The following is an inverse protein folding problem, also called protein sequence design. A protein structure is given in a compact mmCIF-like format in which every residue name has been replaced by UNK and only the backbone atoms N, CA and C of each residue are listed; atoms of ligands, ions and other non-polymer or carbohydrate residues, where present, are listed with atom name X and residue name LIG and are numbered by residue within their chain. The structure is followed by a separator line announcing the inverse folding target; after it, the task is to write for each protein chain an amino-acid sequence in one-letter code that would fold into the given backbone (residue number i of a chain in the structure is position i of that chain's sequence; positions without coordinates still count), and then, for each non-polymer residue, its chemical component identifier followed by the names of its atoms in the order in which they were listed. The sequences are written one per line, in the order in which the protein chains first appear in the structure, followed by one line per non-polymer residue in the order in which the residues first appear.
data_IF_318687965312
#
_entry.id   IF_318687965312
#
_cell.length_a   1.000
_cell.length_b   1.000
_cell.length_c   1.000
_cell.angle_alpha   90.00
_cell.angle_beta   90.00
_cell.angle_gamma   90.00
#
_symmetry.space_group_name_H-M   'P 1'
#
loop_
_entity.id
_entity.type
_entity.pdbx_description
1 polymer ?
#
# COMPACT_ATOMS: atom_id res chain seq x y z
N UNK A 1 -22.33 -12.02 -2.19
CA UNK A 1 -22.78 -13.20 -2.19
C UNK A 1 -21.53 -13.76 -3.20
N UNK A 2 -21.39 -14.97 -2.77
CA UNK A 2 -19.67 -15.42 -3.42
C UNK A 2 -19.90 -16.96 -4.14
N UNK A 3 -19.78 -17.23 -5.18
CA UNK A 3 -19.26 -18.46 -5.75
C UNK A 3 -18.13 -19.06 -6.05
N UNK A 4 -17.60 -20.61 -5.78
CA UNK A 4 -16.42 -20.30 -6.51
C UNK A 4 -17.04 -21.78 -7.24
N UNK A 5 -16.55 -22.24 -8.68
CA UNK A 5 -16.41 -22.97 -9.26
C UNK A 5 -15.37 -24.06 -8.86
N UNK A 6 -15.79 -24.82 -8.70
CA UNK A 6 -15.03 -26.33 -8.29
C UNK A 6 -14.75 -27.07 -9.60
N UNK A 7 -13.32 -26.80 -9.95
CA UNK A 7 -13.35 -27.61 -11.47
C UNK A 7 -12.93 -28.97 -11.43
N UNK A 8 -12.57 -29.70 -10.07
CA UNK A 8 -12.49 -31.13 -9.67
C UNK A 8 -13.97 -31.69 -9.79
N UNK A 9 -14.79 -30.88 -9.20
CA UNK A 9 -16.39 -31.10 -9.17
C UNK A 9 -17.19 -30.87 -9.81
N UNK A 10 -16.62 -30.19 -10.86
CA UNK A 10 -17.29 -29.35 -12.06
C UNK A 10 -18.49 -29.21 -11.75
N UNK A 11 -18.85 -28.27 -10.28
CA UNK A 11 -20.28 -27.63 -10.03
C UNK A 11 -19.79 -26.40 -9.22
N UNK A 12 -20.84 -25.52 -9.24
CA UNK A 12 -20.65 -24.24 -8.67
C UNK A 12 -21.11 -24.46 -6.94
N UNK A 13 -19.94 -24.13 -6.06
CA UNK A 13 -20.61 -23.65 -4.54
C UNK A 13 -20.43 -22.73 -4.34
N UNK A 14 -21.75 -22.26 -3.95
CA UNK A 14 -22.16 -21.10 -3.30
C UNK A 14 -21.32 -21.46 -1.59
N UNK A 15 -20.67 -20.53 -1.25
CA UNK A 15 -20.29 -19.97 0.14
C UNK A 15 -20.20 -19.01 1.34
N UNK A 16 -20.71 -18.53 2.11
CA UNK A 16 -20.93 -17.14 2.85
C UNK A 16 -20.07 -16.85 3.38
N UNK A 17 -18.44 -17.16 2.68
CA UNK A 17 -17.64 -16.76 2.99
C UNK A 17 -16.77 -15.55 2.07
N UNK A 18 -15.99 -14.58 2.82
CA UNK A 18 -15.69 -13.30 2.16
C UNK A 18 -14.46 -13.75 1.11
N UNK A 19 -14.81 -13.54 0.15
CA UNK A 19 -13.35 -13.96 -1.16
C UNK A 19 -12.08 -13.52 -0.02
N UNK A 20 -11.71 -12.39 0.98
CA UNK A 20 -10.61 -12.13 1.35
C UNK A 20 -10.22 -13.09 2.25
N UNK A 21 -11.15 -13.91 2.95
CA UNK A 21 -10.77 -15.42 3.86
C UNK A 21 -10.34 -16.69 2.96
N UNK A 22 -10.44 -16.58 1.59
CA UNK A 22 -9.59 -17.33 1.02
C UNK A 22 -8.12 -17.07 0.88
N UNK A 23 -7.68 -15.83 0.76
CA UNK A 23 -6.55 -15.74 0.86
C UNK A 23 -5.88 -15.11 2.27
N UNK A 24 -6.53 -16.01 3.26
CA UNK A 24 -6.35 -15.89 4.87
C UNK A 24 -6.03 -14.70 5.70
N UNK A 25 -6.65 -13.59 4.55
CA UNK A 25 -7.07 -12.37 5.48
C UNK A 25 -8.12 -11.88 6.52
N UNK A 26 -8.00 -11.01 7.25
CA UNK A 26 -9.18 -10.57 7.59
C UNK A 26 -8.26 -9.04 8.34
N UNK A 27 -8.31 -8.04 7.78
CA UNK A 27 -9.92 -7.45 6.78
C UNK A 27 -9.66 -7.44 5.30
N UNK A 28 -11.11 -7.10 4.65
CA UNK A 28 -10.41 -6.86 3.13
C UNK A 28 -9.65 -6.65 2.21
N UNK A 29 -9.18 -6.91 1.12
CA UNK A 29 -7.99 -6.40 0.76
C UNK A 29 -7.95 -5.16 -0.04
N UNK A 30 -6.79 -4.24 0.94
CA UNK A 30 -6.73 -3.13 0.31
C UNK A 30 -6.54 -2.88 -1.40
N UNK A 31 -6.10 -3.50 -2.13
CA UNK A 31 -6.17 -3.27 -3.46
C UNK A 31 -7.30 -4.52 -4.12
N UNK A 32 -8.05 -4.42 -4.02
CA UNK A 32 -9.47 -5.64 -4.48
C UNK A 32 -9.24 -5.54 -5.98
N UNK A 33 -8.88 -6.04 -6.41
CA UNK A 33 -8.99 -6.58 -8.41
C UNK A 33 -10.78 -6.28 -8.51
N UNK A 34 -11.14 -7.47 -7.95
CA UNK A 34 -12.87 -7.24 -7.92
C UNK A 34 -13.31 -5.44 -8.34
N UNK A 35 -13.17 -4.97 -6.91
CA UNK A 35 -14.08 -3.46 -6.91
C UNK A 35 -13.24 -2.63 -8.22
N UNK A 36 -12.00 -2.72 -8.57
CA UNK A 36 -11.40 -2.10 -9.49
C UNK A 36 -11.93 -2.57 -10.99
N UNK A 37 -12.40 -3.98 -11.00
CA UNK A 37 -12.66 -4.25 -12.36
C UNK A 37 -14.28 -4.05 -12.64
N UNK A 38 -15.27 -3.96 -11.55
CA UNK A 38 -16.68 -3.64 -11.21
C UNK A 38 -16.76 -1.58 -11.32
N UNK A 39 -15.71 -1.04 -10.93
CA UNK A 39 -15.25 0.16 -11.44
C UNK A 39 -14.79 0.56 -12.60
N UNK A 40 -13.91 0.07 -13.35
CA UNK A 40 -13.50 0.30 -14.38
C UNK A 40 -14.37 -0.30 -15.68
N UNK A 41 -15.08 -1.07 -15.47
CA UNK A 41 -15.67 -2.23 -16.44
C UNK A 41 -14.89 -2.90 -17.40
N UNK A 42 -14.15 -3.53 -16.93
CA UNK A 42 -12.57 -3.78 -18.04
C UNK A 42 -12.29 -4.80 -16.60
N UNK A 43 -11.41 -6.20 -17.21
CA UNK A 43 -10.51 -7.26 -16.69
C UNK A 43 -9.44 -6.24 -15.79
N UNK A 44 -9.08 -6.70 -14.68
CA UNK A 44 -7.85 -6.17 -13.92
C UNK A 44 -7.22 -7.67 -13.40
N UNK A 45 -5.55 -7.24 -13.74
CA UNK A 45 -4.94 -8.52 -13.68
C UNK A 45 -4.44 -7.90 -11.99
N UNK A 46 -4.06 -8.99 -11.10
CA UNK A 46 -3.33 -9.09 -10.09
C UNK A 46 -2.42 -9.81 -9.98
N UNK A 47 -0.97 -10.09 -9.30
CA UNK A 47 -0.49 -11.21 -8.32
C UNK A 47 -0.81 -11.20 -7.42
N UNK A 48 -1.13 -12.39 -6.62
CA UNK A 48 -0.88 -12.54 -5.21
C UNK A 48 -0.09 -13.44 -4.57
N UNK A 49 0.27 -13.09 -3.16
CA UNK A 49 1.13 -14.06 -2.64
C UNK A 49 0.36 -14.62 -1.57
N UNK A 50 0.35 -15.93 -1.81
CA UNK A 50 -0.05 -16.53 -0.51
C UNK A 50 1.00 -17.95 0.06
N UNK A 51 1.73 -18.48 0.91
CA UNK A 51 1.95 -19.39 1.62
C UNK A 51 2.96 -20.25 0.41
N UNK A 52 4.60 -18.93 0.16
CA UNK A 52 5.35 -19.76 -1.05
C UNK A 52 5.08 -19.55 -2.42
N UNK A 53 3.54 -19.25 -2.46
CA UNK A 53 2.92 -19.31 -3.89
C UNK A 53 2.04 -17.93 -4.53
N UNK A 54 2.97 -17.80 -6.02
CA UNK A 54 2.61 -16.70 -6.52
C UNK A 54 1.32 -17.35 -6.96
N UNK A 55 0.13 -16.16 -6.89
CA UNK A 55 -1.16 -16.10 -8.12
C UNK A 55 -1.19 -15.51 -8.48
N UNK A 56 -1.54 -15.58 -10.24
CA UNK A 56 -2.45 -14.60 -10.87
C UNK A 56 -3.79 -14.55 -10.95
N UNK A 57 -4.02 -13.34 -10.30
CA UNK A 57 -5.80 -13.09 -10.53
C UNK A 57 -6.42 -12.34 -10.97
N UNK A 58 -7.22 -12.98 -12.22
CA UNK A 58 -8.19 -12.35 -13.70
C UNK A 58 -9.16 -12.24 -12.71
N UNK A 59 -9.78 -10.43 -12.71
CA UNK A 59 -11.17 -10.67 -12.19
C UNK A 59 -11.56 -9.67 -13.59
N UNK A 60 -12.68 -10.53 -14.05
CA UNK A 60 -13.88 -9.92 -14.98
C UNK A 60 -14.86 -9.44 -14.41
N UNK A 61 -15.44 -8.38 -15.13
CA UNK A 61 -16.67 -8.32 -14.64
C UNK A 61 -17.90 -8.12 -15.60
N UNK A 62 -18.80 -8.90 -15.22
CA UNK A 62 -20.11 -9.32 -15.98
C UNK A 62 -21.00 -8.97 -14.94
N UNK A 63 -22.34 -9.14 -15.79
CA UNK A 63 -23.37 -9.46 -15.22
C UNK A 63 -24.29 -10.44 -15.57
N UNK A 64 -24.96 -11.18 -14.16
CA UNK A 64 -25.65 -12.20 -14.01
C UNK A 64 -27.33 -11.63 -13.64
N UNK A 65 -28.52 -12.23 -14.76
CA UNK A 65 -29.87 -12.03 -13.73
C UNK A 65 -29.69 -10.48 -13.67
N UNK A 66 -29.02 -9.49 -14.30
CA UNK A 66 -29.69 -8.46 -13.99
C UNK A 66 -28.79 -7.77 -12.65
N UNK A 67 -27.68 -8.33 -12.31
CA UNK A 67 -26.95 -8.18 -10.94
C UNK A 67 -25.35 -8.24 -11.52
N UNK A 68 -24.84 -7.34 -11.13
CA UNK A 68 -23.00 -7.08 -11.62
C UNK A 68 -22.27 -8.21 -10.70
N UNK A 69 -21.90 -8.65 -11.21
CA UNK A 69 -20.81 -9.54 -10.36
C UNK A 69 -19.29 -9.77 -11.00
N UNK A 70 -18.23 -10.17 -10.76
CA UNK A 70 -16.76 -10.54 -10.90
C UNK A 70 -16.70 -11.82 -10.83
N UNK A 71 -16.02 -12.33 -11.90
CA UNK A 71 -15.24 -13.52 -12.11
C UNK A 71 -14.12 -13.44 -11.85
N UNK A 72 -13.47 -14.20 -10.59
CA UNK A 72 -12.27 -14.55 -10.74
C UNK A 72 -11.64 -15.77 -10.96
N UNK A 73 -10.38 -15.44 -11.61
CA UNK A 73 -9.93 -16.78 -12.33
C UNK A 73 -8.50 -16.81 -11.53
N UNK A 74 -8.10 -17.63 -10.69
CA UNK A 74 -6.77 -17.68 -9.62
C UNK A 74 -6.21 -18.99 -10.28
N UNK A 75 -4.62 -18.58 -10.78
CA UNK A 75 -3.82 -20.18 -11.56
C UNK A 75 -2.27 -19.52 -10.80
N UNK A 76 -2.08 -20.71 -10.42
CA UNK A 76 -0.75 -21.00 -8.95
C UNK A 76 0.04 -20.80 -10.46
N UNK A 77 0.90 -19.78 -10.44
CA UNK A 77 1.71 -19.61 -11.57
C UNK A 77 3.70 -19.37 -10.99
N UNK A 78 3.81 -20.16 -9.88
CA UNK A 78 4.93 -19.98 -9.01
C UNK A 78 5.92 -20.53 -9.68
N UNK A 79 5.36 -21.59 -10.38
CA UNK A 79 7.02 -22.53 -11.02
C UNK A 79 6.66 -22.00 -12.61
N UNK A 80 6.21 -20.94 -13.11
CA UNK A 80 5.77 -20.82 -14.61
C UNK A 80 6.07 -19.09 -14.85
N UNK A 81 6.42 -18.13 -13.55
CA UNK A 81 7.00 -16.96 -13.47
C UNK A 81 8.66 -16.76 -13.65
N UNK A 82 8.90 -16.21 -14.52
CA UNK A 82 10.29 -16.09 -15.26
C UNK A 82 10.51 -14.84 -14.57
N UNK A 83 11.50 -14.33 -14.00
CA UNK A 83 11.79 -12.84 -14.09
C UNK A 83 13.17 -13.05 -14.76
N UNK A 84 13.12 -12.58 -15.62
CA UNK A 84 14.40 -12.45 -16.57
C UNK A 84 15.31 -11.02 -15.88
N UNK A 85 16.05 -11.10 -14.82
CA UNK A 85 17.37 -10.15 -14.43
C UNK A 85 18.51 -10.80 -14.98
N UNK A 86 19.14 -9.69 -15.44
CA UNK A 86 20.64 -9.99 -16.48
C UNK A 86 21.61 -9.23 -15.21
N UNK A 87 21.22 -9.51 -14.16
CA UNK A 87 22.10 -9.19 -12.94
C UNK A 87 22.09 -10.18 -11.87
N UNK A 88 22.98 -11.26 -12.26
CA UNK A 88 23.65 -11.93 -11.52
C UNK A 88 22.83 -12.89 -10.47
N UNK A 89 22.71 -14.02 -10.66
CA UNK A 89 21.64 -15.40 -9.68
C UNK A 89 22.26 -15.18 -8.48
N UNK A 90 21.92 -14.05 -7.73
CA UNK A 90 21.88 -14.56 -6.47
C UNK A 90 20.71 -14.89 -5.86
N UNK A 91 19.87 -15.48 -5.25
CA UNK A 91 18.69 -16.81 -4.73
C UNK A 91 17.97 -15.90 -4.09
N UNK A 92 17.56 -14.71 -4.90
CA UNK A 92 16.36 -13.72 -5.07
C UNK A 92 14.90 -14.22 -4.99
N UNK A 93 14.57 -15.07 -3.77
CA UNK A 93 13.29 -15.65 -3.97
C UNK A 93 11.65 -14.47 -4.57
N UNK A 94 11.24 -15.09 -5.61
CA UNK A 94 9.94 -14.34 -6.03
C UNK A 94 9.27 -13.36 -5.37
N UNK A 95 9.28 -13.72 -3.91
CA UNK A 95 8.79 -13.04 -2.66
C UNK A 95 9.67 -11.90 -2.56
N UNK A 96 10.40 -12.10 -2.32
CA UNK A 96 11.64 -10.42 -2.15
C UNK A 96 11.41 -9.70 -3.72
N UNK A 97 10.97 -9.95 -4.42
CA UNK A 97 11.04 -9.70 -5.89
C UNK A 97 9.33 -8.73 -5.32
N UNK A 98 8.71 -9.20 -5.31
CA UNK A 98 7.28 -8.76 -5.14
C UNK A 98 6.89 -8.39 -4.08
N UNK A 99 7.89 -8.58 -2.86
CA UNK A 99 8.01 -7.12 -1.71
C UNK A 99 8.70 -6.12 -2.04
N UNK A 100 9.43 -6.08 -2.81
CA UNK A 100 10.42 -5.00 -3.29
C UNK A 100 9.34 -4.35 -4.06
N UNK A 101 9.08 -4.84 -5.46
CA UNK A 101 8.05 -3.88 -6.29
C UNK A 101 6.95 -3.37 -5.42
N UNK A 102 6.24 -4.32 -4.43
CA UNK A 102 5.00 -3.73 -3.37
C UNK A 102 5.57 -2.41 -2.62
N UNK A 103 7.13 -2.50 -2.15
CA UNK A 103 7.53 -1.57 -1.87
C UNK A 103 7.74 -0.26 -2.33
N UNK A 104 8.30 -0.79 -3.86
CA UNK A 104 8.74 0.70 -5.07
C UNK A 104 7.27 1.02 -4.92
N UNK A 105 5.92 0.27 -4.91
CA UNK A 105 4.77 0.86 -4.95
C UNK A 105 4.05 1.81 -4.19
N UNK A 106 4.43 2.02 -2.78
CA UNK A 106 3.88 2.34 -1.77
C UNK A 106 5.02 3.30 -0.88
N UNK A 107 6.16 3.34 -1.54
CA UNK A 107 7.22 4.22 -0.84
C UNK A 107 7.79 5.20 -1.93
N UNK A 108 8.37 6.39 -0.92
CA UNK A 108 9.10 7.47 -1.93
C UNK A 108 10.54 6.75 -1.94
N UNK A 109 10.90 6.77 -2.97
CA UNK A 109 12.05 6.34 -3.40
C UNK A 109 13.53 7.32 -2.87
N UNK A 110 13.05 8.66 -2.77
CA UNK A 110 14.10 9.54 -2.06
C UNK A 110 14.39 9.73 -0.36
N UNK A 111 13.20 8.99 -0.14
CA UNK A 111 13.05 9.17 1.39
C UNK A 111 12.54 7.76 2.16
N UNK A 112 12.64 6.83 1.91
CA UNK A 112 12.04 5.96 1.97
C UNK A 112 10.86 5.75 2.88
N UNK A 113 9.76 7.17 3.05
CA UNK A 113 8.86 7.17 3.49
C UNK A 113 7.77 6.26 2.60
N UNK A 114 5.99 6.81 3.05
CA UNK A 114 5.25 6.37 2.52
C UNK A 114 5.17 6.90 1.54
N UNK A 115 4.75 7.18 0.40
CA UNK A 115 4.22 7.96 -1.29
C UNK A 115 2.80 8.75 -0.81
N UNK A 116 2.80 9.65 -1.67
CA UNK A 116 1.38 10.17 -1.55
C UNK A 116 0.10 9.01 -2.03
N UNK A 117 0.01 8.35 -2.85
CA UNK A 117 -0.84 7.48 -3.58
C UNK A 117 -0.85 6.30 -1.68
N UNK A 118 0.06 5.86 -1.27
CA UNK A 118 -0.40 4.95 -0.44
C UNK A 118 -1.16 6.31 1.58
N UNK A 119 -0.70 7.66 1.17
CA UNK A 119 -1.27 8.31 2.41
C UNK A 119 -2.72 8.19 1.99
N UNK A 120 -3.21 9.09 0.86
CA UNK A 120 -4.07 9.14 0.23
C UNK A 120 -5.04 8.09 0.63
N UNK A 121 -4.75 7.26 0.16
CA UNK A 121 -5.68 5.52 -0.08
C UNK A 121 -5.92 4.91 1.88
N UNK A 122 -5.09 5.17 2.45
CA UNK A 122 -4.49 4.86 3.90
C UNK A 122 -6.06 5.81 4.43
N UNK A 123 -5.58 6.86 4.59
CA UNK A 123 -6.43 8.30 5.15
C UNK A 123 -8.03 8.01 4.78
N UNK A 124 -8.11 7.78 3.15
CA UNK A 124 -9.69 7.92 2.59
C UNK A 124 -10.16 6.45 3.55
N UNK A 125 -9.26 5.37 3.84
CA UNK A 125 -9.92 4.09 4.87
C UNK A 125 -10.48 4.17 5.90
N UNK A 126 -9.51 5.27 6.53
CA UNK A 126 -9.54 5.46 7.91
C UNK A 126 -11.15 6.13 8.04
N UNK A 127 -11.26 7.30 7.45
CA UNK A 127 -12.17 7.99 7.07
C UNK A 127 -13.53 7.00 6.87
N UNK A 128 -13.59 6.33 5.90
CA UNK A 128 -14.71 5.43 5.20
C UNK A 128 -14.84 4.39 6.67
N UNK A 129 -14.44 3.76 7.53
CA UNK A 129 -13.83 3.37 8.28
C UNK A 129 -14.54 3.71 9.29
N UNK A 130 -14.85 4.56 9.46
CA UNK A 130 -15.31 5.78 10.86
C UNK A 130 -14.04 5.76 12.36
N UNK A 131 -12.80 5.29 11.72
CA UNK A 131 -11.74 4.96 12.81
C UNK A 131 -11.36 6.09 13.23
N UNK A 132 -10.63 6.72 14.12
CA UNK A 132 -10.28 7.93 14.63
C UNK A 132 -8.44 8.32 14.57
N UNK A 133 -7.73 9.41 13.96
CA UNK A 133 -6.76 9.46 13.71
C UNK A 133 -6.41 11.12 13.80
N UNK A 134 -5.14 11.05 13.94
CA UNK A 134 -4.50 12.26 14.33
C UNK A 134 -3.47 12.67 12.93
N UNK A 135 -3.45 13.74 12.27
CA UNK A 135 -2.71 13.85 11.34
C UNK A 135 -2.12 15.50 11.71
N UNK A 136 -0.48 15.37 11.12
CA UNK A 136 0.08 16.37 11.49
C UNK A 136 0.98 16.66 10.15
N UNK A 137 0.44 17.57 9.28
CA UNK A 137 1.10 18.51 8.05
C UNK A 137 2.18 19.17 8.39
N UNK A 138 3.30 18.99 7.52
CA UNK A 138 4.62 19.41 7.87
C UNK A 138 5.13 20.08 6.06
N UNK A 139 6.05 21.12 6.06
CA UNK A 139 6.64 21.93 5.12
C UNK A 139 8.11 21.94 5.51
N UNK A 140 8.85 22.22 4.56
CA UNK A 140 10.10 22.46 4.84
C UNK A 140 10.38 23.93 4.54
N UNK A 141 10.52 25.11 5.32
CA UNK A 141 10.27 26.26 5.27
C UNK A 141 11.57 27.07 4.51
N UNK A 142 11.30 27.53 3.65
CA UNK A 142 12.21 28.06 2.50
C UNK A 142 12.87 26.64 1.54
N UNK A 143 12.40 25.53 1.49
CA UNK A 143 13.49 24.35 0.47
C UNK A 143 13.69 24.95 -0.54
N UNK A 144 13.08 25.69 -1.34
CA UNK A 144 13.70 26.15 -2.08
C UNK A 144 15.01 27.05 -2.13
N UNK A 145 15.04 27.92 -1.10
CA UNK A 145 16.21 28.72 -1.06
C UNK A 145 17.42 28.03 -0.96
N UNK A 146 17.18 26.73 -0.19
CA UNK A 146 17.80 25.90 0.37
C UNK A 146 18.29 25.42 -0.70
N UNK A 147 17.94 24.96 -1.98
CA UNK A 147 18.19 23.79 -3.12
C UNK A 147 18.91 25.07 -4.05
N UNK A 148 18.55 26.36 -4.25
CA UNK A 148 19.07 27.40 -5.21
C UNK A 148 20.12 27.80 -4.44
N UNK A 149 20.89 27.66 -3.39
CA UNK A 149 21.65 28.62 -2.86
C UNK A 149 23.11 27.08 -2.25
N UNK A 150 22.66 25.82 -1.92
CA UNK A 150 23.47 25.12 -2.12
C UNK A 150 23.46 23.83 -2.55
N UNK A 151 22.55 23.71 -3.86
CA UNK A 151 22.05 22.86 -4.65
C UNK A 151 21.35 21.76 -4.25
N UNK A 152 20.92 20.91 -5.94
CA UNK A 152 19.77 19.51 -5.23
C UNK A 152 20.36 18.36 -4.15
N UNK A 153 21.52 18.05 -4.36
CA UNK A 153 22.34 17.49 -3.28
C UNK A 153 22.11 17.55 -1.75
N UNK A 154 22.33 19.05 -1.62
CA UNK A 154 21.90 19.57 -0.08
C UNK A 154 20.34 19.23 0.42
N UNK A 155 19.61 19.65 -0.77
CA UNK A 155 17.82 19.46 -0.47
C UNK A 155 17.74 17.93 0.10
N UNK A 156 18.31 16.93 -1.35
CA UNK A 156 18.45 15.65 -1.07
C UNK A 156 18.18 15.28 0.32
N UNK A 157 19.89 16.04 1.25
CA UNK A 157 19.73 15.32 2.79
C UNK A 157 19.25 15.73 3.85
N UNK A 158 18.76 17.41 3.17
CA UNK A 158 17.79 17.75 4.39
C UNK A 158 16.39 17.13 4.42
N UNK A 159 15.50 16.58 2.85
CA UNK A 159 14.89 15.54 2.79
C UNK A 159 14.77 14.54 3.48
N UNK A 160 16.13 13.56 3.29
CA UNK A 160 16.71 12.46 4.49
C UNK A 160 16.98 12.75 5.82
N UNK A 161 17.27 13.73 6.24
CA UNK A 161 16.64 13.74 7.72
C UNK A 161 15.76 14.48 7.96
N UNK A 162 15.10 14.94 7.12
CA UNK A 162 13.53 15.15 7.96
C UNK A 162 13.13 13.62 7.76
N UNK A 163 13.04 13.33 6.69
CA UNK A 163 12.46 11.66 6.92
C UNK A 163 13.16 10.99 7.61
N UNK A 164 14.09 10.78 8.63
CA UNK A 164 14.34 9.99 9.59
C UNK A 164 13.83 10.61 10.76
N UNK A 165 13.93 12.05 11.07
CA UNK A 165 12.94 12.62 12.08
C UNK A 165 11.60 11.66 12.35
N UNK A 166 11.00 11.69 11.22
CA UNK A 166 9.49 11.81 10.58
C UNK A 166 9.20 9.81 11.68
N UNK A 167 10.04 9.20 10.68
CA UNK A 167 10.17 7.62 11.25
C UNK A 167 9.98 7.28 12.66
N UNK A 168 11.20 8.17 13.71
CA UNK A 168 11.26 8.11 14.57
C UNK A 168 9.86 8.37 15.44
N UNK A 169 9.67 9.26 15.06
CA UNK A 169 8.17 10.21 15.62
C UNK A 169 7.76 9.17 15.18
N UNK A 170 7.21 8.56 13.99
CA UNK A 170 5.83 7.58 13.67
C UNK A 170 6.12 6.43 14.54
N UNK A 171 7.24 5.92 14.99
CA UNK A 171 7.21 4.72 15.57
C UNK A 171 7.11 4.74 16.90
N UNK A 172 7.88 5.80 17.88
CA UNK A 172 7.37 6.83 18.83
C UNK A 172 5.52 6.74 19.31
N UNK A 173 4.84 6.95 18.16
CA UNK A 173 3.76 7.55 18.40
C UNK A 173 2.58 6.36 17.31
N UNK A 174 3.23 5.19 17.26
CA UNK A 174 2.64 3.85 16.70
C UNK A 174 1.86 4.28 15.21
N UNK A 175 2.22 5.41 14.40
CA UNK A 175 1.91 5.78 13.68
C UNK A 175 2.57 5.71 12.29
N UNK A 176 2.20 6.31 11.22
CA UNK A 176 3.01 6.34 9.98
C UNK A 176 3.33 7.62 9.39
N UNK A 177 4.56 7.53 8.79
CA UNK A 177 4.73 8.99 7.62
C UNK A 177 4.95 8.79 6.47
N UNK A 178 4.65 9.96 5.71
CA UNK A 178 4.79 9.41 3.58
C UNK A 178 5.14 11.38 3.37
N UNK A 179 5.47 10.89 2.40
CA UNK A 179 5.97 12.27 1.85
C UNK A 179 4.66 12.50 0.66
N UNK A 180 4.23 13.61 0.47
CA UNK A 180 2.81 13.92 -0.29
C UNK A 180 3.57 14.88 -1.69
N UNK A 181 4.41 15.24 -1.42
CA UNK A 181 5.09 16.55 -1.83
C UNK A 181 6.31 16.73 -2.22
N UNK A 182 7.06 18.09 -2.81
CA UNK A 182 8.60 17.99 -3.13
C UNK A 182 8.97 18.15 -1.73
N UNK A 183 8.38 18.88 -1.10
CA UNK A 183 8.94 19.27 0.49
C UNK A 183 8.07 19.18 1.55
N UNK A 184 6.70 18.51 1.33
CA UNK A 184 5.63 18.36 1.67
C UNK A 184 5.52 16.74 2.52
N UNK A 185 5.04 16.69 3.97
CA UNK A 185 5.07 15.57 4.56
C UNK A 185 3.79 15.10 5.79
N UNK A 186 3.75 14.11 5.80
CA UNK A 186 2.31 13.90 6.73
C UNK A 186 2.51 12.72 7.36
N UNK A 187 2.15 13.08 8.75
CA UNK A 187 2.73 12.43 9.60
C UNK A 187 0.97 11.90 10.33
N UNK A 188 0.91 10.34 10.02
CA UNK A 188 -0.34 9.95 10.94
C UNK A 188 -0.45 8.82 12.06
N UNK A 189 -1.43 9.55 13.09
CA UNK A 189 -1.35 8.25 14.14
C UNK A 189 -2.54 7.99 14.26
N UNK A 190 -2.85 6.49 14.17
CA UNK A 190 -3.87 5.93 14.22
C UNK A 190 -4.66 6.03 15.88
N UNK A 191 -5.99 6.16 15.87
CA UNK A 191 -6.05 5.75 17.33
C UNK A 191 -5.97 6.68 18.03
N UNK A 192 -5.03 7.71 18.05
CA UNK A 192 -4.23 8.79 19.02
C UNK A 192 -5.08 9.91 19.11
N UNK A 193 -5.81 10.13 20.06
CA UNK A 193 -5.93 11.53 20.14
C UNK A 193 -5.04 12.95 19.68
N UNK A 194 -5.46 13.67 19.43
CA UNK A 194 -4.53 15.19 19.11
C UNK A 194 -3.82 15.33 21.43
N UNK A 195 -4.41 15.24 22.22
CA UNK A 195 -3.27 15.54 23.46
C UNK A 195 -2.31 14.25 23.30
N UNK A 196 -3.09 12.83 23.05
CA UNK A 196 -1.98 11.94 23.29
C UNK A 196 -0.93 11.92 21.91
N UNK A 197 -1.01 12.78 21.09
CA UNK A 197 0.08 12.72 19.73
C UNK A 197 0.80 13.64 20.28
N UNK A 198 0.18 14.91 21.04
CA UNK A 198 1.08 16.28 21.36
C UNK A 198 2.82 15.72 21.89
N UNK A 199 2.59 15.17 22.85
CA UNK A 199 4.18 14.87 23.06
C UNK A 199 5.12 14.30 22.52
N UNK A 200 4.60 13.50 21.34
CA UNK A 200 5.32 13.04 20.40
C UNK A 200 5.56 14.00 19.29
N UNK A 201 4.78 15.13 19.06
CA UNK A 201 5.16 16.42 17.76
C UNK A 201 6.15 17.53 18.32
N UNK A 202 5.62 17.52 19.85
CA UNK A 202 6.41 18.49 20.81
C UNK A 202 8.09 18.43 20.69
N UNK A 203 8.22 16.64 20.99
CA UNK A 203 9.74 16.26 20.90
C UNK A 203 9.92 16.56 19.63
N UNK A 204 9.24 16.37 18.28
CA UNK A 204 9.62 16.25 17.11
C UNK A 204 10.14 17.68 16.59
N UNK A 205 9.19 18.58 17.09
CA UNK A 205 9.64 20.03 16.43
C UNK A 205 10.73 20.89 17.59
N UNK A 206 11.16 19.87 18.15
CA UNK A 206 12.75 20.33 18.81
C UNK A 206 13.30 19.84 17.97
N UNK A 207 13.48 18.80 17.65
CA UNK A 207 14.68 18.22 16.92
C UNK A 207 14.73 18.35 15.35
N UNK A 208 13.74 19.51 14.96
CA UNK A 208 13.93 19.97 13.19
C UNK A 208 14.31 21.48 13.88
#
# INVERSE_FOLDING_TARGET
DYCVYNCKKACLEAEDIPCYAIWQRDPPCHNCSSIRALSLKEPVIKLEYLENKVFLILSTPHTVDGRRCVLELAKDVTASLMINDDRHCDNTSITDVIAELNNLSVRDLYTGLYNKNYAEREVSRCISDKKSFTAAMMDIDDFKIINDTYGHQTGDVVLREMASLLTDAAANGKGWAARIGGDEFILIFPDLSLEQAEPVLSALSRDI
#
